data_IF_713280333617
#
_entry.id   IF_713280333617
#
_cell.length_a   1.000
_cell.length_b   1.000
_cell.length_c   1.000
_cell.angle_alpha   90.00
_cell.angle_beta   90.00
_cell.angle_gamma   90.00
#
_symmetry.space_group_name_H-M   'P 1'
#
loop_
_entity.id
_entity.type
_entity.pdbx_description
1 polymer ?
#
# COMPACT_ATOMS: atom_id res chain seq x y z
N UNK A 1 -17.83 8.03 11.03
CA UNK A 1 -17.48 6.65 10.05
C UNK A 1 -16.64 5.64 10.51
N UNK A 2 -17.12 4.20 10.59
CA UNK A 2 -16.30 3.13 10.65
C UNK A 2 -15.11 2.93 9.87
N UNK A 3 -13.65 2.31 10.11
CA UNK A 3 -12.74 2.13 8.81
C UNK A 3 -13.14 1.10 7.82
N UNK A 4 -14.52 -0.02 8.42
CA UNK A 4 -15.10 -0.86 7.71
C UNK A 4 -16.36 -0.33 6.94
N UNK A 5 -16.90 0.85 7.58
CA UNK A 5 -17.75 1.30 6.64
C UNK A 5 -17.02 2.49 5.34
N UNK A 6 -16.15 2.83 5.90
CA UNK A 6 -15.21 3.31 4.65
C UNK A 6 -14.69 2.69 3.37
N UNK A 7 -14.05 1.66 3.97
CA UNK A 7 -14.05 0.17 2.99
C UNK A 7 -15.13 0.33 2.15
N UNK A 8 -15.99 -0.46 2.87
CA UNK A 8 -17.56 -0.92 2.19
C UNK A 8 -17.67 -0.03 1.35
N UNK A 9 -17.76 1.39 1.64
CA UNK A 9 -18.49 2.58 0.86
C UNK A 9 -17.22 2.18 -0.59
N UNK A 10 -16.17 2.65 -0.63
CA UNK A 10 -14.91 2.64 -1.64
C UNK A 10 -15.24 1.34 -2.42
N UNK A 11 -15.76 -0.07 -1.87
CA UNK A 11 -15.92 -0.87 -2.68
C UNK A 11 -17.22 -0.87 -3.42
N UNK A 12 -18.35 -0.77 -2.49
CA UNK A 12 -19.57 -0.27 -3.29
C UNK A 12 -19.80 1.28 -4.87
N UNK A 13 -18.71 2.33 -4.63
CA UNK A 13 -18.12 3.33 -5.19
C UNK A 13 -17.39 2.28 -6.63
N UNK A 14 -16.55 1.61 -6.48
CA UNK A 14 -15.70 0.66 -7.55
C UNK A 14 -16.60 -0.06 -8.39
N UNK A 15 -17.67 -0.99 -7.35
CA UNK A 15 -18.60 -2.21 -8.22
C UNK A 15 -19.37 -1.02 -9.05
N UNK A 16 -19.91 0.34 -8.77
CA UNK A 16 -20.69 0.99 -9.18
C UNK A 16 -20.25 1.52 -10.37
N UNK A 17 -18.89 1.82 -10.49
CA UNK A 17 -18.00 2.33 -11.49
C UNK A 17 -17.87 1.41 -12.86
N UNK A 18 -17.41 -0.13 -12.64
CA UNK A 18 -17.50 -1.47 -13.20
C UNK A 18 -18.64 -1.54 -13.83
N UNK A 19 -19.74 -1.47 -12.89
CA UNK A 19 -21.14 -2.00 -13.39
C UNK A 19 -21.53 -0.86 -14.35
N UNK A 20 -21.33 0.45 -14.30
CA UNK A 20 -22.12 1.31 -14.87
C UNK A 20 -21.15 2.08 -16.16
N UNK A 21 -20.00 1.67 -15.93
CA UNK A 21 -18.90 2.42 -16.76
C UNK A 21 -18.46 1.58 -18.03
N UNK A 22 -17.41 1.89 -18.93
CA UNK A 22 -17.07 0.79 -19.66
C UNK A 22 -15.68 0.71 -19.17
N UNK A 23 -15.17 1.24 -18.10
CA UNK A 23 -14.01 0.83 -17.19
C UNK A 23 -13.59 -0.44 -17.15
N UNK A 24 -12.25 -0.83 -16.98
CA UNK A 24 -11.74 -1.87 -17.08
C UNK A 24 -10.38 -1.60 -15.74
N UNK A 25 -10.25 -2.94 -15.21
CA UNK A 25 -9.08 -2.56 -14.04
C UNK A 25 -8.17 -3.98 -14.23
N UNK A 26 -6.92 -4.07 -14.45
CA UNK A 26 -5.95 -4.88 -13.94
C UNK A 26 -6.30 -5.95 -13.41
N UNK A 27 -5.78 -6.98 -13.81
CA UNK A 27 -6.17 -8.34 -13.48
C UNK A 27 -5.47 -8.47 -11.99
N UNK A 28 -3.94 -7.65 -11.80
CA UNK A 28 -3.48 -7.61 -10.18
C UNK A 28 -4.06 -6.72 -9.24
N UNK A 29 -5.14 -5.59 -10.07
CA UNK A 29 -5.48 -4.50 -9.41
C UNK A 29 -6.75 -5.34 -8.68
N UNK A 30 -7.32 -6.52 -9.85
CA UNK A 30 -8.70 -7.10 -9.69
C UNK A 30 -8.92 -8.26 -8.56
N UNK A 31 -7.09 -9.01 -8.48
CA UNK A 31 -6.93 -9.99 -7.29
C UNK A 31 -7.12 -8.82 -5.84
N UNK A 32 -6.19 -8.16 -6.00
CA UNK A 32 -5.87 -7.01 -4.19
C UNK A 32 -7.67 -6.42 -4.17
N UNK A 33 -8.29 -6.00 -4.91
CA UNK A 33 -9.68 -5.29 -4.74
C UNK A 33 -10.55 -6.51 -4.57
N UNK A 34 -10.69 -7.62 -4.74
CA UNK A 34 -11.26 -8.96 -4.41
C UNK A 34 -10.74 -9.37 -3.14
N UNK A 35 -9.40 -9.44 -2.42
CA UNK A 35 -8.71 -9.75 -1.37
C UNK A 35 -9.12 -8.34 -0.25
N UNK A 36 -9.41 -6.99 -0.96
CA UNK A 36 -10.02 -6.33 0.10
C UNK A 36 -11.64 -6.36 0.59
N UNK A 37 -12.23 -6.92 -0.56
CA UNK A 37 -13.19 -7.39 -0.29
C UNK A 37 -13.54 -8.42 0.92
N UNK A 38 -12.97 -10.03 0.74
CA UNK A 38 -12.78 -10.35 1.62
C UNK A 38 -12.65 -9.95 3.18
N UNK A 39 -11.17 -8.82 3.16
CA UNK A 39 -11.11 -8.41 3.95
C UNK A 39 -12.11 -7.75 4.98
N UNK A 40 -12.78 -6.92 4.14
CA UNK A 40 -14.01 -5.92 4.65
C UNK A 40 -15.04 -6.84 5.26
N UNK A 41 -15.54 -8.03 4.91
CA UNK A 41 -16.51 -8.87 5.13
C UNK A 41 -16.15 -9.50 6.14
N UNK A 42 -14.93 -9.81 6.21
CA UNK A 42 -14.40 -10.86 7.45
C UNK A 42 -14.13 -9.95 8.96
N UNK A 43 -14.28 -8.56 8.01
CA UNK A 43 -14.12 -7.21 9.15
C UNK A 43 -12.47 -7.59 10.12
N UNK A 44 -11.55 -8.19 9.43
CA UNK A 44 -10.39 -8.44 9.76
C UNK A 44 -9.82 -9.12 11.19
N UNK A 45 -10.95 -10.40 10.69
CA UNK A 45 -11.15 -11.57 11.92
C UNK A 45 -10.14 -12.95 11.83
N UNK A 46 -9.42 -12.37 10.63
CA UNK A 46 -8.70 -13.99 10.74
C UNK A 46 -7.48 -13.14 9.71
N UNK A 47 -6.65 -13.84 11.50
CA UNK A 47 -4.79 -13.13 10.66
C UNK A 47 -4.72 -13.75 9.40
N UNK A 48 -4.83 -14.97 8.68
CA UNK A 48 -4.19 -14.87 6.97
C UNK A 48 -4.92 -14.29 6.10
N UNK A 49 -6.00 -13.57 6.36
CA UNK A 49 -6.88 -12.40 5.21
C UNK A 49 -6.14 -11.10 5.32
N UNK A 50 -5.92 -11.00 6.96
CA UNK A 50 -4.95 -9.42 7.25
C UNK A 50 -3.73 -9.49 6.78
N UNK A 51 -3.01 -10.90 7.12
CA UNK A 51 -1.57 -11.03 6.70
C UNK A 51 -1.16 -10.90 5.22
N UNK A 52 -2.43 -11.61 4.27
CA UNK A 52 -2.43 -11.65 2.53
C UNK A 52 -2.63 -10.00 2.15
N UNK A 53 -3.48 -9.61 2.84
CA UNK A 53 -3.68 -8.57 2.22
C UNK A 53 -2.69 -7.37 2.21
N UNK A 54 -2.34 -7.56 3.88
CA UNK A 54 -1.48 -6.37 3.99
C UNK A 54 0.45 -6.75 3.15
N UNK A 55 0.39 -7.91 2.93
CA UNK A 55 1.55 -8.51 1.72
C UNK A 55 1.36 -8.30 0.26
N UNK A 56 -0.06 -8.19 0.14
CA UNK A 56 -0.79 -7.60 -1.42
C UNK A 56 -0.44 -6.35 -1.46
N UNK A 57 -0.58 -5.37 -0.82
CA UNK A 57 -0.82 -4.20 -0.68
C UNK A 57 1.01 -3.76 -0.35
N UNK A 58 1.37 -4.20 0.07
CA UNK A 58 3.12 -3.97 0.15
C UNK A 58 3.79 -4.59 -1.39
N UNK A 59 3.18 -5.41 -2.14
CA UNK A 59 3.61 -5.95 -3.44
C UNK A 59 2.74 -4.76 -4.30
N UNK A 60 2.15 -4.03 -4.35
CA UNK A 60 1.39 -3.40 -5.05
C UNK A 60 2.21 -1.94 -4.95
N UNK A 61 2.91 -1.58 -3.98
CA UNK A 61 3.57 -0.61 -3.89
C UNK A 61 5.07 -0.67 -4.37
N UNK A 62 5.50 -1.57 -3.79
CA UNK A 62 7.06 -2.38 -4.58
C UNK A 62 6.33 -2.37 -6.27
N UNK A 63 5.74 -2.94 -7.02
CA UNK A 63 4.69 -3.03 -8.37
C UNK A 63 5.36 -1.89 -8.70
N UNK A 64 4.73 -0.60 -8.13
CA UNK A 64 4.59 0.87 -8.68
C UNK A 64 5.96 1.50 -8.43
N UNK A 65 6.58 1.21 -7.80
CA UNK A 65 8.47 1.59 -7.73
C UNK A 65 9.22 0.73 -8.61
N UNK A 66 8.92 -0.81 -8.79
CA UNK A 66 9.76 -1.56 -10.10
C UNK A 66 9.06 -0.47 -11.39
N UNK A 67 8.01 -0.61 -11.30
CA UNK A 67 7.68 0.04 -12.92
C UNK A 67 8.42 1.51 -13.30
N UNK A 68 8.75 2.35 -12.11
CA UNK A 68 8.93 3.40 -12.45
C UNK A 68 10.50 3.23 -12.63
N UNK A 69 11.37 2.13 -12.27
CA UNK A 69 12.80 1.77 -12.86
C UNK A 69 12.63 0.81 -13.96
N UNK A 70 11.84 0.62 -14.41
CA UNK A 70 11.83 -0.04 -15.66
C UNK A 70 12.06 -1.63 -15.79
N UNK A 71 11.96 -1.88 -14.69
CA UNK A 71 11.89 -3.52 -14.19
C UNK A 71 10.40 -4.28 -14.68
N UNK A 72 9.29 -4.04 -14.59
CA UNK A 72 8.31 -4.51 -15.69
C UNK A 72 7.99 -4.42 -17.18
N UNK A 73 8.97 -3.07 -17.66
CA UNK A 73 8.96 -3.40 -18.65
C UNK A 73 9.21 -2.27 -19.21
N UNK A 74 9.82 -1.46 -20.37
CA UNK A 74 9.38 -0.44 -21.09
C UNK A 74 8.12 -0.07 -21.50
N UNK A 75 8.51 1.38 -21.40
CA UNK A 75 6.95 2.52 -21.48
C UNK A 75 6.09 1.95 -22.76
N UNK A 76 5.58 1.90 -23.16
CA UNK A 76 4.32 1.26 -23.77
C UNK A 76 4.17 -0.16 -23.92
N UNK A 77 4.78 -1.00 -23.05
CA UNK A 77 4.48 -2.53 -23.09
C UNK A 77 3.05 -3.05 -22.42
N UNK A 78 2.37 -3.99 -22.34
CA UNK A 78 1.34 -4.12 -21.75
C UNK A 78 1.46 -4.37 -20.43
N UNK A 79 0.63 -3.84 -19.25
CA UNK A 79 0.67 -3.80 -18.09
C UNK A 79 1.54 -3.14 -18.06
N UNK A 80 2.45 -2.34 -18.36
CA UNK A 80 3.77 -1.35 -18.02
C UNK A 80 2.79 -0.02 -17.65
N UNK A 81 2.90 0.82 -16.80
CA UNK A 81 1.73 2.00 -16.61
C UNK A 81 3.19 3.24 -16.82
N UNK A 82 4.23 3.37 -16.81
CA UNK A 82 5.28 4.06 -16.77
C UNK A 82 6.45 3.77 -17.13
N UNK A 83 7.06 2.39 -16.80
CA UNK A 83 7.98 1.75 -17.58
C UNK A 83 9.99 2.56 -17.27
N UNK A 84 9.79 3.72 -17.39
CA UNK A 84 11.25 4.67 -16.71
C UNK A 84 10.10 5.98 -15.79
N UNK A 85 11.41 6.58 -14.96
CA UNK A 85 11.40 7.19 -14.02
C UNK A 85 11.15 8.87 -14.63
N UNK A 86 10.80 9.03 -16.09
CA UNK A 86 10.86 10.53 -16.62
C UNK A 86 9.36 10.49 -17.09
N UNK A 87 8.66 9.56 -17.20
CA UNK A 87 7.28 9.02 -17.57
C UNK A 87 6.40 9.12 -16.51
N UNK A 88 7.00 8.59 -15.05
CA UNK A 88 6.11 9.04 -13.90
C UNK A 88 6.34 10.23 -13.66
N UNK A 89 7.55 11.14 -13.61
CA UNK A 89 7.69 11.98 -13.32
C UNK A 89 6.52 13.40 -14.12
N UNK A 90 6.57 12.78 -15.49
CA UNK A 90 5.62 13.87 -16.15
C UNK A 90 4.22 13.65 -15.79
N UNK A 91 3.66 11.87 -15.65
CA UNK A 91 2.72 11.60 -15.16
C UNK A 91 2.25 12.46 -13.45
N UNK A 92 3.18 12.57 -12.41
CA UNK A 92 3.30 13.66 -11.50
C UNK A 92 3.25 15.10 -11.19
N UNK A 93 3.32 15.36 -13.16
CA UNK A 93 3.20 16.73 -13.46
C UNK A 93 1.65 17.09 -13.68
N UNK A 94 0.95 15.84 -14.23
CA UNK A 94 -0.69 15.77 -14.49
C UNK A 94 -0.99 15.82 -13.18
N UNK A 95 -1.01 15.86 -12.32
CA UNK A 95 -1.52 15.53 -10.86
C UNK A 95 -1.16 17.09 -10.47
N UNK A 96 -0.08 17.86 -10.41
CA UNK A 96 0.43 18.78 -10.06
C UNK A 96 0.04 20.54 -10.19
N UNK A 97 -0.89 20.90 -9.74
CA UNK A 97 -1.40 22.18 -10.19
C UNK A 97 -0.08 23.30 -10.73
N UNK A 98 -0.18 24.12 -11.46
CA UNK A 98 0.66 24.95 -12.57
C UNK A 98 1.40 25.68 -11.72
N UNK A 99 0.78 26.46 -10.92
CA UNK A 99 1.64 26.96 -9.76
C UNK A 99 3.10 26.25 -8.88
N UNK A 100 2.61 25.02 -8.92
CA UNK A 100 3.60 24.15 -8.32
C UNK A 100 4.56 23.62 -9.27
N UNK A 101 4.39 23.42 -10.60
CA UNK A 101 5.65 22.70 -11.56
C UNK A 101 6.86 22.43 -10.94
N UNK A 102 7.52 23.80 -10.11
CA UNK A 102 8.72 23.38 -10.04
C UNK A 102 9.15 22.54 -8.62
N UNK A 103 7.57 22.06 -8.17
CA UNK A 103 7.93 20.46 -6.93
C UNK A 103 8.06 19.69 -7.69
N UNK A 104 7.84 19.09 -9.09
CA UNK A 104 7.66 18.35 -9.46
C UNK A 104 8.58 16.60 -9.28
N UNK A 105 9.96 17.34 -9.91
CA UNK A 105 10.88 15.99 -9.19
C UNK A 105 11.18 16.06 -7.97
N UNK A 106 10.75 16.68 -6.87
CA UNK A 106 10.71 16.93 -5.65
C UNK A 106 9.60 15.80 -4.63
N UNK A 107 8.27 15.91 -5.80
CA UNK A 107 7.16 15.16 -5.58
C UNK A 107 7.26 13.82 -5.71
N UNK A 108 7.91 13.50 -6.87
CA UNK A 108 7.85 12.06 -7.85
C UNK A 108 9.09 11.94 -6.86
N UNK A 109 10.23 12.19 -6.38
CA UNK A 109 10.69 11.65 -5.27
C UNK A 109 10.98 11.09 -4.48
N UNK A 110 9.76 12.18 -3.66
CA UNK A 110 9.16 11.85 -2.27
C UNK A 110 7.93 10.89 -2.32
N UNK A 111 7.37 10.48 -3.41
CA UNK A 111 6.23 9.99 -3.89
C UNK A 111 6.77 7.95 -3.82
N UNK A 112 8.39 8.21 -4.40
CA UNK A 112 9.04 7.10 -4.91
C UNK A 112 9.42 6.63 -3.26
N UNK A 113 9.69 7.65 -2.75
CA UNK A 113 10.39 7.27 -1.70
C UNK A 113 9.47 6.64 -0.37
N UNK A 114 8.35 7.71 -0.52
CA UNK A 114 7.43 6.99 0.42
C UNK A 114 6.29 5.62 0.15
N UNK A 115 6.71 5.25 -1.11
CA UNK A 115 5.96 4.22 -1.62
C UNK A 115 7.17 2.75 -1.33
N UNK A 116 8.20 3.53 -1.48
CA UNK A 116 9.42 2.00 -0.98
C UNK A 116 9.66 2.14 0.13
N UNK A 117 9.10 2.90 1.14
CA UNK A 117 9.08 2.40 2.52
C UNK A 117 8.06 2.07 3.49
N UNK A 118 6.97 2.12 2.32
CA UNK A 118 5.49 1.46 2.56
C UNK A 118 5.50 0.09 2.33
N UNK A 119 6.10 -0.20 1.41
CA UNK A 119 6.07 -1.77 0.12
C UNK A 119 7.10 -2.34 1.57
N UNK A 120 8.18 -1.60 1.71
CA UNK A 120 9.19 -2.48 2.53
C UNK A 120 8.61 -2.89 4.18
N UNK A 121 8.23 -2.06 4.64
CA UNK A 121 7.38 -1.84 6.10
C UNK A 121 6.25 -3.18 5.89
N UNK A 122 5.04 -2.60 4.77
CA UNK A 122 4.05 -3.65 4.94
C UNK A 122 4.45 -5.19 4.42
N UNK A 123 5.42 -5.55 3.64
CA UNK A 123 5.57 -6.77 3.00
C UNK A 123 6.29 -7.05 5.08
N UNK A 124 7.43 -6.56 5.36
CA UNK A 124 7.99 -7.33 6.33
C UNK A 124 7.24 -7.29 7.75
N UNK A 125 6.48 -6.84 7.48
CA UNK A 125 5.11 -6.39 8.86
C UNK A 125 6.18 -5.33 9.82
N UNK A 126 6.98 -4.27 9.23
CA UNK A 126 7.20 -3.74 10.86
C UNK A 126 6.58 -2.45 11.35
N UNK A 127 6.51 -1.82 12.65
CA UNK A 127 5.72 -1.24 12.99
C UNK A 127 4.01 -1.39 11.51
N UNK A 128 3.95 -2.13 11.33
CA UNK A 128 2.74 -2.61 10.42
C UNK A 128 1.35 -1.58 10.38
N UNK A 129 1.17 -1.40 11.69
CA UNK A 129 -0.22 -0.34 12.31
C UNK A 129 0.32 0.96 12.00
N UNK A 130 1.68 1.23 12.17
CA UNK A 130 1.67 2.94 11.62
C UNK A 130 1.88 2.70 9.93
N UNK A 131 2.57 1.84 9.30
CA UNK A 131 2.73 2.11 7.96
C UNK A 131 1.61 1.69 7.49
N UNK A 132 0.13 0.67 7.74
CA UNK A 132 -0.87 1.07 6.77
C UNK A 132 -1.56 2.00 7.01
N UNK A 133 -1.34 2.80 8.44
CA UNK A 133 -2.40 3.76 8.60
C UNK A 133 -1.33 4.96 7.49
N UNK A 134 -0.06 5.55 7.23
CA UNK A 134 0.68 6.30 6.64
C UNK A 134 0.24 5.53 4.75
N UNK A 135 0.35 4.27 4.47
CA UNK A 135 -0.28 3.51 2.99
C UNK A 135 -1.48 4.48 2.92
N UNK A 136 -2.30 4.66 4.09
CA UNK A 136 -4.04 4.94 3.69
C UNK A 136 -3.72 6.87 4.05
N UNK A 137 -2.81 7.45 4.35
CA UNK A 137 -2.92 8.60 4.49
C UNK A 137 -2.60 9.23 2.63
N UNK A 138 -1.27 8.39 2.64
CA UNK A 138 -0.79 8.93 1.18
C UNK A 138 -1.66 8.47 -0.09
N UNK A 139 -2.34 6.94 -0.19
CA UNK A 139 -3.42 6.97 -0.77
C UNK A 139 -4.55 7.78 -1.00
N UNK A 140 -5.26 8.26 0.60
CA UNK A 140 -5.94 9.31 0.03
C UNK A 140 -5.83 10.49 -0.80
N UNK A 141 -4.45 11.29 -1.16
CA UNK A 141 -3.72 12.12 -0.64
C UNK A 141 -3.78 11.78 -2.64
N UNK A 142 -3.55 10.87 -3.08
CA UNK A 142 -3.10 9.86 -4.33
C UNK A 142 -4.87 10.06 -5.13
N UNK A 143 -5.38 9.77 -4.36
CA UNK A 143 -7.03 9.29 -5.01
C UNK A 143 -7.36 11.11 -5.00
N UNK A 144 -7.45 11.72 -4.11
CA UNK A 144 -7.58 13.16 -4.17
C UNK A 144 -7.29 13.75 -5.22
N UNK A 145 -5.82 13.71 -5.78
CA UNK A 145 -4.89 14.55 -6.70
C UNK A 145 -5.84 13.67 -8.15
N UNK A 146 -6.05 12.72 -8.25
CA UNK A 146 -6.07 11.84 -9.33
C UNK A 146 -7.71 12.08 -9.68
N UNK A 147 -8.51 12.01 -8.64
CA UNK A 147 -9.78 12.80 -8.78
C UNK A 147 -9.83 14.32 -9.52
N UNK A 148 -9.19 15.20 -8.87
CA UNK A 148 -9.08 16.67 -9.17
C UNK A 148 -8.71 16.60 -10.56
N UNK A 149 -7.02 16.17 -11.35
CA UNK A 149 -6.63 16.65 -12.20
C UNK A 149 -6.61 15.26 -13.21
N UNK A 150 -7.11 14.02 -13.61
CA UNK A 150 -7.22 13.36 -14.81
C UNK A 150 -8.53 12.43 -14.36
N UNK A 151 -9.57 12.69 -13.30
CA UNK A 151 -10.57 12.10 -13.50
C UNK A 151 -11.15 11.21 -12.60
N UNK A 152 -12.32 10.98 -12.19
CA UNK A 152 -12.84 9.66 -11.34
C UNK A 152 -12.90 8.39 -11.90
N UNK A 153 -12.51 8.54 -13.42
CA UNK A 153 -12.28 7.03 -13.96
C UNK A 153 -10.90 6.42 -13.93
N UNK A 154 -10.00 7.25 -14.26
CA UNK A 154 -8.59 6.99 -13.78
C UNK A 154 -8.03 6.64 -11.98
N UNK A 155 -8.94 7.87 -11.25
CA UNK A 155 -8.66 7.03 -9.87
C UNK A 155 -9.64 5.78 -9.67
N UNK A 156 -10.57 4.78 -10.20
CA UNK A 156 -11.49 4.20 -10.00
C UNK A 156 -10.40 2.57 -11.03
N UNK A 157 -9.72 3.23 -12.10
CA UNK A 157 -9.19 1.98 -12.70
C UNK A 157 -7.54 1.57 -12.07
N UNK A 158 -7.58 2.10 -11.13
CA UNK A 158 -6.54 1.80 -10.35
C UNK A 158 -7.15 1.09 -8.64
N UNK A 159 -8.03 1.26 -9.03
CA UNK A 159 -8.92 1.15 -7.66
C UNK A 159 -8.33 1.69 -5.85
N UNK A 160 -7.94 2.98 -6.04
CA UNK A 160 -7.39 4.06 -5.40
C UNK A 160 -7.40 4.12 -3.87
N UNK A 161 -9.18 3.55 -3.93
CA UNK A 161 -9.68 4.40 -2.53
C UNK A 161 -10.18 2.96 -2.21
N UNK A 162 -10.46 2.10 -2.62
CA UNK A 162 -10.78 0.32 -1.92
C UNK A 162 -9.34 0.30 -1.32
N UNK A 163 -8.15 0.30 -2.09
CA UNK A 163 -6.69 0.31 -1.79
C UNK A 163 -6.35 1.10 -0.70
N UNK A 164 -7.12 2.31 -0.22
CA UNK A 164 -6.96 3.24 0.78
C UNK A 164 -8.08 2.33 1.88
N UNK A 165 -9.08 1.95 1.57
CA UNK A 165 -9.75 1.59 2.80
C UNK A 165 -9.35 -0.11 3.64
N UNK A 166 -8.62 -0.80 2.48
CA UNK A 166 -7.68 -1.71 3.01
C UNK A 166 -6.97 -1.99 3.80
N UNK A 167 -6.01 -0.90 3.58
CA UNK A 167 -4.90 0.07 4.26
C UNK A 167 -5.40 0.31 5.62
N UNK A 168 -6.75 1.11 5.73
CA UNK A 168 -7.05 1.49 7.06
C UNK A 168 -7.98 0.51 7.69
N UNK A 169 -8.43 -0.59 7.42
CA UNK A 169 -8.65 -1.45 8.43
C UNK A 169 -7.24 -2.15 8.66
N UNK A 170 -6.49 -2.59 8.06
CA UNK A 170 -5.58 -3.14 8.28
C UNK A 170 -4.64 -2.08 9.85
N UNK A 171 -4.53 -0.54 9.69
CA UNK A 171 -3.94 0.59 10.51
C UNK A 171 -5.00 0.78 11.35
N UNK A 172 -6.15 -0.24 11.55
CA UNK A 172 -6.90 -0.20 12.76
C UNK A 172 -6.78 -1.39 13.45
N UNK A 173 -5.98 -2.50 12.88
CA UNK A 173 -6.16 -3.66 14.11
C UNK A 173 -4.64 -4.07 14.62
N UNK A 174 -4.42 -5.34 15.34
CA UNK A 174 -3.30 -5.84 15.50
C UNK A 174 -3.00 -7.39 15.19
N UNK A 175 -4.27 -7.61 14.02
CA UNK A 175 -4.65 -9.28 13.97
C UNK A 175 -3.51 -9.77 13.08
N UNK A 176 -2.79 -9.11 12.15
CA UNK A 176 -2.24 -9.72 11.10
C UNK A 176 -0.46 -10.52 11.77
N UNK A 177 0.20 -11.13 11.22
CA UNK A 177 1.70 -11.10 12.02
C UNK A 177 2.38 -10.11 11.41
N UNK A 178 3.19 -10.30 12.46
CA UNK A 178 4.09 -9.27 12.28
C UNK A 178 5.17 -9.37 12.67
N UNK A 179 6.30 -9.09 12.19
CA UNK A 179 8.08 -9.39 12.52
C UNK A 179 7.98 -9.06 13.70
N UNK A 180 7.91 -7.70 14.24
CA UNK A 180 7.83 -7.19 15.90
C UNK A 180 7.36 -8.15 17.02
N UNK A 181 6.14 -8.83 16.38
CA UNK A 181 5.40 -9.42 17.39
C UNK A 181 6.71 -11.40 17.55
N UNK A 182 7.20 -11.85 16.42
CA UNK A 182 8.11 -12.53 16.24
C UNK A 182 9.41 -12.51 16.83
N UNK A 183 10.01 -11.22 16.86
CA UNK A 183 11.21 -11.05 17.22
C UNK A 183 11.07 -10.74 19.05
N UNK A 184 9.48 -10.25 19.26
CA UNK A 184 9.37 -10.15 20.53
C UNK A 184 9.67 -11.85 21.57
N UNK A 185 9.33 -11.98 20.74
CA UNK A 185 8.36 -13.84 21.08
C UNK A 185 9.93 -14.71 21.31
N UNK A 186 10.74 -14.57 20.29
CA UNK A 186 12.46 -14.76 20.73
C UNK A 186 12.98 -14.93 22.03
N UNK A 187 12.71 -15.71 23.07
CA UNK A 187 13.53 -15.50 23.85
C UNK A 187 15.29 -15.18 24.26
N UNK A 188 15.28 -14.04 24.90
CA UNK A 188 16.94 -13.52 25.13
C UNK A 188 17.20 -14.45 25.72
N UNK A 189 17.61 -16.01 25.25
CA UNK A 189 17.48 -16.61 25.50
C UNK A 189 19.03 -16.86 25.73
N UNK A 190 19.97 -16.15 27.01
CA UNK A 190 21.30 -16.98 27.10
C UNK A 190 22.36 -15.67 27.40
N UNK A 191 22.47 -14.64 27.40
CA UNK A 191 23.89 -13.75 27.86
C UNK A 191 24.01 -13.27 28.67
N UNK A 192 22.70 -13.11 29.81
CA UNK A 192 22.93 -12.97 31.21
C UNK A 192 23.41 -13.83 32.12
N UNK A 193 23.17 -14.96 31.71
CA UNK A 193 23.30 -16.27 32.91
C UNK A 193 24.72 -17.33 32.94
N UNK A 194 25.65 -16.57 31.22
CA UNK A 194 27.03 -17.27 31.90
C UNK A 194 27.86 -16.25 32.09
N UNK A 195 27.68 -14.97 32.51
CA UNK A 195 28.50 -13.87 32.80
C UNK A 195 28.10 -14.48 34.66
N UNK A 196 27.25 -14.53 35.05
CA UNK A 196 26.91 -15.05 36.45
C UNK A 196 27.32 -16.12 36.54
N UNK A 197 27.48 -16.47 36.29
CA UNK A 197 27.80 -18.41 36.39
C UNK A 197 29.36 -18.16 36.55
N UNK A 198 29.97 -17.34 35.15
CA UNK A 198 31.52 -17.12 35.40
C UNK A 198 31.96 -16.17 36.51
N UNK A 199 31.16 -15.31 37.24
CA UNK A 199 31.63 -14.57 38.30
C UNK A 199 31.64 -15.35 40.05
N UNK A 200 31.34 -16.49 39.45
CA UNK A 200 30.73 -17.38 41.24
C UNK A 200 31.93 -18.13 41.25
N UNK A 201 32.74 -18.61 40.41
CA UNK A 201 33.82 -19.22 40.70
C UNK A 201 35.91 -18.54 41.06
N UNK A 202 35.66 -17.33 41.24
CA UNK A 202 37.19 -16.62 41.73
C UNK A 202 36.55 -16.65 43.34
#
# INVERSE_FOLDING_TARGET
MTVIGFAALALMIELGWLAFSDGSIGSITAVVLASIAVLTVTAGRFVVVDTTVRILLGALFAGSVADRFGLLGAPGADGVSWGDYAAFTDYTRTLTPQFLDWSVPALAAIATASETLLAIGLILGIAAKLIARAATAVLIVFAAAMWTSVGFDEMCSYGVLVVAGGAAILGSRDTALHLDKLLRRMPVAGLGNEIQRRGATR
#
